data_IF_129328220697
#
_entry.id   IF_129328220697
#
_cell.length_a   1.000
_cell.length_b   1.000
_cell.length_c   1.000
_cell.angle_alpha   90.00
_cell.angle_beta   90.00
_cell.angle_gamma   90.00
#
_symmetry.space_group_name_H-M   'P 1'
#
loop_
_entity.id
_entity.type
_entity.pdbx_description
1 polymer ?
#
# COMPACT_ATOMS: atom_id res chain seq x y z
N UNK A 1 4.55 13.96 -29.18
CA UNK A 1 4.49 13.31 -27.58
C UNK A 1 4.24 12.04 -28.33
N UNK A 2 4.39 11.31 -27.82
CA UNK A 2 4.55 9.34 -28.26
C UNK A 2 4.52 9.07 -27.03
N UNK A 3 3.64 7.90 -26.79
CA UNK A 3 3.17 6.94 -25.90
C UNK A 3 3.91 5.59 -25.84
N UNK A 4 4.52 5.42 -24.90
CA UNK A 4 5.42 3.82 -25.40
C UNK A 4 5.57 2.68 -23.93
N UNK A 5 5.51 1.69 -24.03
CA UNK A 5 6.01 0.96 -22.77
C UNK A 5 7.19 1.64 -22.06
N UNK A 6 7.37 1.01 -20.85
CA UNK A 6 8.49 1.28 -20.06
C UNK A 6 9.60 0.14 -19.94
N UNK A 7 9.27 -0.84 -20.65
CA UNK A 7 10.46 -2.36 -20.75
C UNK A 7 11.63 -1.90 -21.21
N UNK A 8 12.31 -0.82 -21.92
CA UNK A 8 13.36 -0.51 -21.61
C UNK A 8 13.88 0.86 -21.25
N UNK A 9 13.29 1.33 -20.18
CA UNK A 9 13.70 2.28 -19.56
C UNK A 9 14.11 1.98 -18.26
N UNK A 10 15.40 2.28 -18.44
CA UNK A 10 16.65 2.40 -17.25
C UNK A 10 15.27 2.75 -15.55
N UNK A 11 16.30 2.54 -14.57
CA UNK A 11 15.24 2.93 -13.39
C UNK A 11 15.55 4.67 -13.01
N UNK A 12 16.65 4.59 -13.18
CA UNK A 12 16.85 6.08 -13.12
C UNK A 12 15.98 7.27 -13.72
N UNK A 13 15.97 6.81 -15.15
CA UNK A 13 15.01 7.92 -16.02
C UNK A 13 13.60 7.59 -15.82
N UNK A 14 13.04 6.67 -15.16
CA UNK A 14 12.01 6.61 -14.30
C UNK A 14 11.78 7.33 -13.38
N UNK A 15 13.03 7.22 -12.41
CA UNK A 15 12.41 7.93 -11.03
C UNK A 15 12.92 9.68 -11.46
N UNK A 16 13.63 9.68 -12.31
CA UNK A 16 13.47 11.20 -12.90
C UNK A 16 12.41 12.01 -13.21
N UNK A 17 11.54 10.78 -13.92
CA UNK A 17 9.97 11.26 -14.51
C UNK A 17 9.48 11.50 -13.12
N UNK A 18 9.54 10.42 -12.32
CA UNK A 18 8.52 10.27 -10.95
C UNK A 18 8.67 11.63 -10.38
N UNK A 19 9.97 11.60 -9.71
CA UNK A 19 10.91 12.87 -8.73
C UNK A 19 10.29 14.41 -9.41
N UNK A 20 10.27 14.25 -10.59
CA UNK A 20 9.59 15.66 -11.41
C UNK A 20 8.08 15.77 -11.72
N UNK A 21 7.23 14.85 -12.10
CA UNK A 21 5.63 15.01 -11.47
C UNK A 21 5.51 14.74 -10.39
N UNK A 22 6.04 14.68 -9.20
CA UNK A 22 5.48 14.96 -7.76
C UNK A 22 6.47 15.98 -7.32
N UNK A 23 6.74 16.57 -8.07
CA UNK A 23 8.16 17.43 -7.44
C UNK A 23 7.18 19.06 -6.25
N UNK A 24 5.91 18.72 -6.92
CA UNK A 24 4.99 20.26 -6.26
C UNK A 24 4.18 19.47 -4.80
N UNK A 25 4.31 18.30 -4.52
CA UNK A 25 3.86 17.37 -3.60
C UNK A 25 4.41 17.98 -2.41
N UNK A 26 3.76 17.75 -1.07
CA UNK A 26 4.51 18.00 0.07
C UNK A 26 5.38 16.56 0.37
N UNK A 27 5.41 15.57 0.24
CA UNK A 27 6.06 14.42 -0.05
C UNK A 27 7.25 14.20 -0.60
N UNK A 28 8.39 14.44 -0.76
CA UNK A 28 9.76 13.75 -1.25
C UNK A 28 9.66 12.19 -1.21
N UNK A 29 9.77 11.64 -2.03
CA UNK A 29 10.05 10.00 -2.05
C UNK A 29 11.73 10.12 -2.53
N UNK A 30 12.39 9.15 -1.60
CA UNK A 30 14.06 9.13 -1.97
C UNK A 30 13.73 8.04 -3.41
N UNK A 31 14.93 8.06 -3.95
CA UNK A 31 14.89 6.27 -4.85
C UNK A 31 14.90 5.14 -4.33
N UNK A 32 14.91 5.25 -3.12
CA UNK A 32 15.08 3.42 -2.58
C UNK A 32 13.74 2.91 -2.40
N UNK A 33 13.13 4.15 -1.83
CA UNK A 33 11.74 4.30 -1.45
C UNK A 33 10.84 3.54 -2.64
N UNK A 34 10.87 4.90 -3.64
CA UNK A 34 10.42 4.45 -4.81
C UNK A 34 10.49 3.29 -5.56
N UNK A 35 11.72 2.34 -5.60
CA UNK A 35 11.92 1.10 -6.02
C UNK A 35 11.13 0.06 -4.96
N UNK A 36 11.54 0.47 -3.80
CA UNK A 36 11.19 -0.67 -2.85
C UNK A 36 9.42 -0.59 -2.95
N UNK A 37 8.59 0.34 -3.09
CA UNK A 37 7.16 0.38 -3.43
C UNK A 37 6.76 -0.06 -4.48
N UNK A 38 7.72 -0.15 -5.68
CA UNK A 38 7.18 -0.76 -7.31
C UNK A 38 7.54 -2.11 -7.12
N UNK A 39 8.53 -2.65 -6.04
CA UNK A 39 8.16 -4.23 -5.90
C UNK A 39 7.35 -4.54 -5.29
N UNK A 40 6.91 -4.17 -4.05
CA UNK A 40 6.11 -4.22 -3.19
C UNK A 40 4.78 -4.54 -3.72
N UNK A 41 4.56 -3.36 -5.42
CA UNK A 41 3.02 -3.14 -6.19
C UNK A 41 3.04 -4.13 -7.18
N UNK A 42 4.14 -5.16 -7.26
CA UNK A 42 3.96 -5.97 -8.27
C UNK A 42 4.64 -5.09 -9.40
N UNK A 43 5.49 -4.15 -9.69
CA UNK A 43 5.64 -3.23 -11.07
C UNK A 43 5.92 -4.30 -12.25
N UNK A 44 4.77 -4.00 -13.60
CA UNK A 44 5.69 -4.72 -14.84
C UNK A 44 6.03 -3.43 -16.03
N UNK A 45 6.79 -3.63 -16.02
CA UNK A 45 7.42 -1.99 -16.95
C UNK A 45 7.35 -2.67 -18.53
N UNK A 46 6.79 -4.44 -19.15
CA UNK A 46 6.40 -4.13 -20.16
C UNK A 46 4.39 -3.54 -20.41
N UNK A 47 3.90 -3.48 -19.00
CA UNK A 47 2.21 -3.04 -19.16
C UNK A 47 2.46 -1.66 -18.24
N UNK A 48 3.55 -0.99 -18.14
CA UNK A 48 3.21 0.15 -17.59
C UNK A 48 3.76 1.27 -18.61
N UNK A 49 3.13 2.40 -18.90
CA UNK A 49 3.35 3.26 -20.12
C UNK A 49 3.55 4.32 -19.68
N UNK A 50 4.21 5.43 -20.74
CA UNK A 50 4.43 7.04 -20.41
C UNK A 50 4.34 7.96 -21.70
N UNK A 51 4.01 9.03 -21.28
CA UNK A 51 3.91 9.99 -22.97
C UNK A 51 5.50 10.82 -22.53
N UNK A 52 6.18 10.80 -24.11
CA UNK A 52 7.25 11.17 -24.28
C UNK A 52 7.75 12.44 -24.71
N UNK A 53 8.17 13.39 -24.84
CA UNK A 53 8.33 14.37 -25.41
C UNK A 53 10.31 15.01 -25.71
N UNK A 54 11.00 15.51 -26.51
CA UNK A 54 12.06 14.94 -26.29
C UNK A 54 12.92 13.99 -25.66
N UNK A 55 12.27 13.18 -25.86
CA UNK A 55 13.07 11.63 -24.90
C UNK A 55 13.07 11.54 -23.41
N UNK A 56 12.20 13.29 -23.07
CA UNK A 56 11.76 13.17 -21.29
C UNK A 56 10.54 12.71 -20.90
N UNK A 57 10.26 12.03 -20.21
CA UNK A 57 9.12 11.44 -19.76
C UNK A 57 8.40 12.52 -19.01
N UNK A 58 7.38 13.01 -19.56
CA UNK A 58 5.85 13.91 -18.84
C UNK A 58 4.50 13.61 -18.46
N UNK A 59 4.39 12.23 -18.71
CA UNK A 59 3.81 11.58 -18.17
C UNK A 59 3.58 9.98 -17.97
N UNK A 60 3.09 9.40 -16.65
CA UNK A 60 3.32 7.95 -16.94
C UNK A 60 2.10 7.76 -16.05
N UNK A 61 1.94 6.45 -16.48
CA UNK A 61 0.52 5.02 -15.27
C UNK A 61 1.85 4.00 -15.32
N UNK A 62 1.68 3.76 -14.01
CA UNK A 62 2.90 2.54 -13.61
C UNK A 62 1.97 1.36 -12.90
N UNK A 63 2.06 0.81 -13.87
CA UNK A 63 1.29 -0.91 -13.44
C UNK A 63 1.47 -1.98 -12.77
N UNK A 64 1.57 -2.09 -11.36
CA UNK A 64 1.83 -3.70 -11.03
C UNK A 64 0.68 -4.72 -11.24
N UNK A 65 0.86 -6.09 -11.34
CA UNK A 65 0.15 -7.07 -12.01
C UNK A 65 0.50 -8.10 -11.14
N UNK A 66 -0.80 -8.78 -10.94
CA UNK A 66 -0.84 -9.94 -9.89
C UNK A 66 -2.20 -10.52 -10.12
N UNK A 67 -2.87 -10.89 -9.30
CA UNK A 67 -4.21 -11.67 -8.72
C UNK A 67 -4.26 -11.08 -7.75
N UNK A 68 -5.62 -10.55 -7.46
CA UNK A 68 -6.54 -9.72 -6.35
C UNK A 68 -7.91 -10.61 -6.49
N UNK A 69 -8.30 -10.77 -5.00
CA UNK A 69 -9.23 -11.71 -4.79
C UNK A 69 -9.22 -13.03 -6.09
N UNK A 70 -8.42 -13.86 -6.27
CA UNK A 70 -8.58 -14.87 -7.59
C UNK A 70 -8.40 -14.38 -8.71
N UNK A 71 -8.65 -12.64 -9.10
CA UNK A 71 -9.11 -12.42 -10.04
C UNK A 71 -7.66 -11.62 -10.76
N UNK A 72 -6.96 -12.07 -12.03
CA UNK A 72 -5.93 -11.62 -12.88
C UNK A 72 -6.18 -9.90 -13.00
N UNK A 73 -5.49 -9.33 -12.38
CA UNK A 73 -5.72 -7.83 -12.32
C UNK A 73 -4.22 -6.69 -12.08
N UNK A 74 -4.29 -5.47 -12.90
CA UNK A 74 -3.85 -4.21 -13.36
C UNK A 74 -3.78 -3.48 -11.58
N UNK A 75 -2.71 -3.27 -11.19
CA UNK A 75 -3.30 -2.18 -10.00
C UNK A 75 -2.49 -0.58 -10.50
N UNK A 76 -2.61 0.86 -10.16
CA UNK A 76 -1.94 1.89 -10.19
C UNK A 76 -0.81 1.45 -9.40
N UNK A 77 0.18 1.58 -9.17
CA UNK A 77 0.84 1.92 -8.88
C UNK A 77 1.42 3.05 -8.55
N UNK A 78 0.93 4.17 -9.62
CA UNK A 78 1.29 5.69 -9.96
C UNK A 78 0.71 6.24 -11.39
N UNK A 79 -0.01 7.12 -10.88
CA UNK A 79 0.15 7.64 -12.22
C UNK A 79 0.50 9.36 -11.98
N UNK A 80 1.46 9.86 -12.62
CA UNK A 80 1.71 10.99 -12.91
C UNK A 80 1.83 11.81 -14.45
N UNK A 81 2.04 13.07 -13.63
CA UNK A 81 2.19 14.30 -15.62
C UNK A 81 2.98 15.41 -14.47
N UNK A 82 3.59 15.74 -15.35
CA UNK A 82 4.39 16.94 -15.02
C UNK A 82 3.21 18.19 -15.01
N UNK A 83 3.81 19.27 -14.32
CA UNK A 83 2.91 20.55 -13.89
C UNK A 83 2.51 20.75 -15.26
N UNK A 84 3.01 21.40 -16.23
CA UNK A 84 3.24 21.91 -17.20
C UNK A 84 2.52 21.00 -18.33
N UNK A 85 2.06 19.88 -18.28
CA UNK A 85 1.51 18.95 -19.50
C UNK A 85 -0.08 18.74 -18.44
N UNK A 86 -0.15 19.03 -17.20
CA UNK A 86 -1.44 18.82 -16.88
C UNK A 86 -2.67 19.24 -17.60
N UNK A 87 -4.11 19.05 -17.12
CA UNK A 87 -5.19 19.55 -17.78
C UNK A 87 -5.05 19.07 -19.22
N UNK A 88 -4.14 18.23 -19.82
CA UNK A 88 -4.31 18.45 -21.51
C UNK A 88 -4.71 16.51 -21.71
N UNK A 89 -5.21 16.04 -20.64
CA UNK A 89 -5.87 14.38 -20.60
C UNK A 89 -4.82 13.57 -21.09
N UNK A 90 -3.31 13.92 -21.15
CA UNK A 90 -2.85 13.18 -21.41
C UNK A 90 -2.25 11.92 -20.50
N UNK A 91 -2.36 11.49 -19.17
CA UNK A 91 -3.04 10.38 -18.23
C UNK A 91 -4.16 9.45 -18.74
N UNK A 92 -4.82 9.76 -18.85
CA UNK A 92 -6.44 9.39 -19.85
C UNK A 92 -5.64 8.87 -21.36
N UNK A 93 -5.36 9.48 -21.89
CA UNK A 93 -4.66 9.00 -23.48
C UNK A 93 -3.48 7.63 -23.05
N UNK A 94 -2.91 7.73 -22.19
CA UNK A 94 -1.91 6.47 -21.33
C UNK A 94 -2.98 5.53 -20.65
N UNK A 95 -3.60 5.66 -20.10
CA UNK A 95 -4.52 4.54 -19.65
C UNK A 95 -5.38 4.20 -20.95
N UNK A 96 -5.72 4.44 -21.57
CA UNK A 96 -6.85 4.31 -22.84
C UNK A 96 -5.52 3.37 -23.93
N UNK A 97 -4.76 3.88 -24.14
CA UNK A 97 -3.23 3.21 -25.05
C UNK A 97 -2.85 1.81 -24.14
N UNK A 98 -2.81 1.59 -22.86
CA UNK A 98 -2.44 0.51 -22.22
C UNK A 98 -3.65 -0.59 -22.24
N UNK A 99 -4.91 -0.01 -22.51
CA UNK A 99 -5.72 -1.44 -21.90
C UNK A 99 -5.88 -2.41 -23.39
N UNK A 100 -5.27 -2.45 -24.56
CA UNK A 100 -5.30 -3.53 -25.45
C UNK A 100 -4.22 -4.38 -24.64
N UNK A 101 -3.43 -3.42 -24.49
CA UNK A 101 -2.25 -4.61 -24.12
C UNK A 101 -2.36 -5.37 -22.52
N UNK A 102 -3.12 -4.93 -21.43
CA UNK A 102 -3.46 -5.56 -20.26
C UNK A 102 -4.46 -6.74 -20.32
N UNK A 103 -5.38 -6.68 -21.51
CA UNK A 103 -6.55 -7.09 -21.76
C UNK A 103 -5.35 -8.76 -22.84
N UNK A 104 -4.60 -7.85 -23.19
CA UNK A 104 -4.03 -9.84 -24.10
C UNK A 104 -3.05 -10.32 -23.03
N UNK A 105 -2.58 -9.88 -22.22
CA UNK A 105 -2.03 -10.14 -20.97
C UNK A 105 -2.87 -10.81 -20.23
N UNK A 106 -3.70 -10.81 -20.52
CA UNK A 106 -4.91 -11.96 -19.88
C UNK A 106 -5.64 -11.19 -18.61
N UNK A 107 -5.28 -10.07 -18.25
CA UNK A 107 -5.92 -9.29 -17.23
C UNK A 107 -7.70 -9.01 -17.25
N UNK A 108 -8.22 -8.77 -16.57
CA UNK A 108 -9.53 -8.51 -16.31
C UNK A 108 -10.30 -7.51 -15.53
N UNK A 109 -9.31 -6.83 -14.48
CA UNK A 109 -9.88 -5.88 -14.02
C UNK A 109 -8.65 -4.85 -13.55
N UNK A 110 -9.13 -3.82 -13.51
CA UNK A 110 -7.81 -2.58 -13.18
C UNK A 110 -8.85 -2.02 -11.83
N UNK A 111 -7.40 -2.03 -10.97
CA UNK A 111 -7.70 -1.19 -9.88
C UNK A 111 -6.74 -0.29 -9.30
N UNK A 112 -7.84 0.96 -8.72
CA UNK A 112 -6.73 2.25 -8.03
C UNK A 112 -6.89 2.29 -6.60
N UNK A 113 -6.34 3.22 -6.04
CA UNK A 113 -6.50 3.75 -4.51
C UNK A 113 -6.47 5.22 -5.12
N UNK A 114 -7.69 6.21 -4.51
CA UNK A 114 -7.78 7.87 -4.61
C UNK A 114 -8.04 8.01 -3.42
N UNK A 115 -7.41 9.46 -2.86
CA UNK A 115 -7.84 10.21 -1.93
C UNK A 115 -9.06 10.75 -2.24
N UNK A 116 -10.32 10.63 -1.52
CA UNK A 116 -11.54 11.19 -1.05
C UNK A 116 -11.94 12.63 -1.49
N UNK A 117 -10.94 13.19 -0.67
CA UNK A 117 -10.47 14.74 -1.37
C UNK A 117 -10.33 14.84 -3.10
N UNK A 118 -9.20 14.70 -3.85
CA UNK A 118 -9.12 14.46 -5.19
C UNK A 118 -10.37 14.63 -5.78
N UNK A 119 -11.30 15.09 -5.73
CA UNK A 119 -12.70 15.12 -6.41
C UNK A 119 -12.36 15.47 -8.02
N UNK A 120 -11.23 15.78 -8.48
CA UNK A 120 -10.88 15.73 -9.97
C UNK A 120 -10.37 14.15 -10.48
N UNK A 121 -9.36 13.83 -9.71
CA UNK A 121 -9.32 12.36 -9.81
C UNK A 121 -10.44 11.18 -10.39
N UNK A 122 -11.16 11.63 -9.09
CA UNK A 122 -12.13 10.22 -9.00
C UNK A 122 -13.44 10.90 -10.02
N UNK A 123 -13.33 12.05 -10.47
CA UNK A 123 -14.46 12.06 -11.89
C UNK A 123 -13.78 11.90 -13.04
N UNK A 124 -12.19 11.77 -13.47
CA UNK A 124 -11.87 11.03 -14.30
C UNK A 124 -12.05 9.67 -14.10
N UNK A 125 -11.57 8.89 -12.97
CA UNK A 125 -11.93 7.73 -13.33
C UNK A 125 -12.98 7.09 -13.39
N UNK A 126 -14.28 7.98 -12.35
CA UNK A 126 -15.19 7.56 -12.87
C UNK A 126 -15.92 7.45 -14.69
N UNK A 127 -15.28 8.31 -15.33
CA UNK A 127 -15.92 9.32 -16.84
C UNK A 127 -15.35 7.32 -17.54
N UNK A 128 -14.26 7.23 -17.35
CA UNK A 128 -13.75 5.70 -17.35
C UNK A 128 -13.89 4.59 -17.39
N UNK A 129 -15.17 4.94 -16.36
CA UNK A 129 -16.00 3.29 -16.35
C UNK A 129 -15.74 2.92 -14.89
N UNK A 130 -14.94 3.28 -14.03
CA UNK A 130 -14.44 2.78 -12.79
C UNK A 130 -15.57 3.44 -11.69
N UNK A 131 -15.73 2.26 -10.80
CA UNK A 131 -16.78 2.53 -9.64
C UNK A 131 -16.26 1.93 -8.30
N UNK A 132 -16.80 2.94 -7.36
CA UNK A 132 -15.85 2.52 -5.78
C UNK A 132 -16.46 1.44 -5.25
N UNK A 133 -15.86 0.59 -4.52
CA UNK A 133 -15.78 -0.79 -4.37
C UNK A 133 -16.22 -0.76 -2.81
N UNK A 134 -14.62 -0.22 -2.62
CA UNK A 134 -14.51 -0.09 -1.21
C UNK A 134 -13.76 1.63 -0.51
N UNK A 135 -14.04 1.73 1.05
CA UNK A 135 -13.31 2.94 1.17
C UNK A 135 -12.35 2.68 2.37
N UNK A 136 -11.68 3.59 2.10
CA UNK A 136 -10.72 3.14 3.60
C UNK A 136 -10.07 4.48 4.38
N UNK A 137 -9.91 4.02 5.34
CA UNK A 137 -9.27 5.06 6.39
C UNK A 137 -7.76 4.66 6.46
N UNK A 138 -7.24 5.97 6.72
CA UNK A 138 -5.59 5.87 6.81
C UNK A 138 -4.98 6.91 7.85
N UNK A 139 -4.58 6.04 8.35
CA UNK A 139 -3.91 6.53 9.66
C UNK A 139 -2.37 7.08 10.16
N UNK A 140 -1.99 8.18 11.02
CA UNK A 140 -0.86 8.29 10.91
C UNK A 140 -0.58 8.77 12.65
N UNK A 141 0.76 8.79 13.06
CA UNK A 141 0.85 9.52 14.63
C UNK A 141 2.69 9.43 14.89
N UNK A 142 2.67 10.72 15.37
CA UNK A 142 4.03 10.38 16.16
C UNK A 142 4.39 9.21 17.09
N UNK A 143 5.54 8.55 17.14
CA UNK A 143 5.42 7.61 18.19
C UNK A 143 5.60 7.90 19.74
N UNK A 144 5.93 9.60 20.03
CA UNK A 144 5.93 9.85 21.38
C UNK A 144 4.54 9.82 21.66
N UNK A 145 3.39 10.49 20.97
CA UNK A 145 2.41 10.70 21.28
C UNK A 145 1.30 9.46 21.12
N UNK A 146 2.05 8.45 20.85
CA UNK A 146 1.09 7.29 21.00
C UNK A 146 1.15 6.19 22.09
N UNK A 147 -0.40 6.29 22.63
CA UNK A 147 -0.66 5.87 24.03
C UNK A 147 -0.52 4.05 24.36
N UNK A 148 0.31 3.64 25.37
CA UNK A 148 0.51 2.26 25.39
C UNK A 148 -0.06 2.14 26.60
N UNK A 149 -0.92 1.68 26.95
CA UNK A 149 -1.82 1.44 28.09
C UNK A 149 -1.17 0.38 29.24
N UNK A 150 -0.90 -0.87 28.34
CA UNK A 150 0.26 -2.11 29.05
C UNK A 150 1.34 -1.97 29.03
N UNK A 151 2.28 -0.54 29.02
CA UNK A 151 3.42 -0.62 28.67
C UNK A 151 4.40 -0.84 29.89
N UNK A 152 3.34 -0.65 31.25
CA UNK A 152 3.81 -0.97 32.19
C UNK A 152 3.86 -2.44 32.84
N UNK A 153 3.16 -3.15 32.53
CA UNK A 153 2.46 -4.62 32.27
C UNK A 153 3.66 -5.51 32.00
N UNK A 154 4.79 -6.20 32.78
CA UNK A 154 5.08 -7.31 32.13
C UNK A 154 4.22 -8.36 31.63
N UNK A 155 4.21 -8.83 30.10
CA UNK A 155 3.84 -9.77 29.65
C UNK A 155 4.37 -11.14 29.58
N UNK A 156 4.27 -11.87 30.76
CA UNK A 156 4.77 -12.63 30.80
C UNK A 156 3.94 -13.91 30.40
N UNK A 157 3.23 -13.95 29.45
CA UNK A 157 2.57 -15.11 28.87
C UNK A 157 2.82 -15.24 27.41
N UNK A 158 2.91 -14.18 26.88
CA UNK A 158 3.26 -14.43 25.48
C UNK A 158 5.10 -14.03 25.06
N UNK A 159 5.50 -14.77 24.16
CA UNK A 159 6.58 -14.86 23.63
C UNK A 159 6.51 -13.84 22.85
N UNK A 160 7.46 -12.59 22.47
CA UNK A 160 7.83 -11.75 21.07
C UNK A 160 8.58 -12.19 20.44
N UNK A 161 8.60 -12.73 18.75
CA UNK A 161 10.22 -12.78 18.71
C UNK A 161 9.47 -12.60 16.40
N UNK A 162 10.91 -12.33 16.00
CA UNK A 162 10.94 -12.40 15.05
C UNK A 162 10.01 -13.73 13.92
N UNK A 163 9.64 -13.66 13.23
CA UNK A 163 8.82 -14.77 12.49
C UNK A 163 9.07 -14.42 10.61
N UNK A 164 8.88 -15.70 9.95
CA UNK A 164 9.18 -15.66 8.44
C UNK A 164 7.63 -15.43 8.05
N UNK A 165 7.52 -14.97 6.70
CA UNK A 165 6.27 -14.59 5.70
C UNK A 165 5.32 -16.02 5.86
N UNK A 166 5.74 -17.17 5.55
CA UNK A 166 4.98 -18.27 5.55
C UNK A 166 4.21 -18.17 6.91
N UNK A 167 4.66 -18.14 8.07
CA UNK A 167 3.80 -18.19 9.49
C UNK A 167 3.24 -16.68 9.25
N UNK A 168 3.54 -15.86 8.50
CA UNK A 168 2.26 -14.55 8.37
C UNK A 168 1.34 -14.97 7.29
N UNK A 169 1.31 -16.10 6.34
CA UNK A 169 0.68 -16.36 5.28
C UNK A 169 -0.15 -17.06 5.74
N UNK A 170 0.53 -18.18 6.51
CA UNK A 170 -0.52 -19.52 7.87
C UNK A 170 -1.53 -18.75 8.39
N UNK A 171 -1.01 -17.90 8.89
CA UNK A 171 -2.06 -16.87 10.13
C UNK A 171 -2.87 -16.10 9.44
N UNK A 172 -3.24 -15.95 8.37
CA UNK A 172 -3.93 -15.57 7.30
C UNK A 172 -5.62 -14.97 7.86
N UNK A 173 -5.82 -15.88 8.49
CA UNK A 173 -7.09 -16.53 9.28
C UNK A 173 -7.17 -15.25 10.39
N UNK A 174 -6.71 -14.94 11.01
CA UNK A 174 -6.22 -13.85 11.94
C UNK A 174 -6.73 -11.97 11.62
N UNK A 175 -6.47 -11.92 10.44
CA UNK A 175 -7.66 -11.18 9.84
C UNK A 175 -8.83 -11.11 9.74
N UNK A 176 -9.81 -9.71 9.91
CA UNK A 176 -11.32 -10.24 9.55
C UNK A 176 -11.75 -9.21 8.61
N UNK A 177 -10.80 -8.99 7.19
CA UNK A 177 -11.14 -8.18 6.38
C UNK A 177 -9.78 -8.68 5.23
N UNK A 178 -10.37 -8.48 3.82
CA UNK A 178 -9.62 -8.50 2.64
C UNK A 178 -8.83 -7.79 2.68
N UNK A 179 -7.72 -7.51 2.63
CA UNK A 179 -6.91 -6.43 3.00
C UNK A 179 -7.12 -5.43 1.38
N UNK A 180 -6.16 -4.05 1.33
CA UNK A 180 -5.82 -3.52 -0.13
C UNK A 180 -5.04 -4.01 -0.73
N UNK A 181 -4.92 -4.02 -2.26
CA UNK A 181 -3.80 -4.44 -2.82
C UNK A 181 -2.19 -4.30 -2.41
N UNK A 182 -2.03 -2.86 -2.13
CA UNK A 182 -0.54 -2.76 -1.04
C UNK A 182 -0.41 -3.46 0.27
N UNK A 183 -1.45 -3.78 0.55
CA UNK A 183 -1.51 -4.44 2.17
C UNK A 183 -2.00 -6.02 2.20
N UNK A 184 -1.92 -6.56 0.88
CA UNK A 184 -2.22 -7.87 0.67
C UNK A 184 -0.89 -9.16 0.73
N UNK A 185 -1.38 -10.12 1.06
CA UNK A 185 -0.46 -11.38 1.26
C UNK A 185 0.85 -11.74 0.16
N UNK A 186 0.26 -11.37 -0.81
CA UNK A 186 0.86 -11.36 -2.44
C UNK A 186 2.13 -9.95 -2.59
N UNK A 187 1.72 -8.76 -1.84
CA UNK A 187 2.48 -7.75 -1.70
C UNK A 187 3.16 -7.69 -0.63
N UNK A 188 3.31 -8.41 0.83
CA UNK A 188 4.25 -8.90 1.49
C UNK A 188 5.15 -9.87 0.74
N UNK A 189 4.95 -10.95 0.33
CA UNK A 189 5.71 -11.70 -0.32
C UNK A 189 6.35 -10.80 -1.39
N UNK A 190 6.31 -10.09 -2.59
CA UNK A 190 7.11 -9.78 -3.30
C UNK A 190 8.19 -8.42 -2.45
N UNK A 191 7.91 -7.79 -1.39
CA UNK A 191 8.25 -6.87 -0.62
C UNK A 191 9.44 -7.47 0.46
N UNK A 192 9.91 -8.80 -0.40
CA UNK A 192 11.03 -9.60 0.85
C UNK A 192 12.10 -8.79 1.51
N UNK A 193 12.47 -8.03 0.86
CA UNK A 193 14.01 -6.92 1.28
C UNK A 193 14.19 -6.10 2.38
N UNK A 194 12.14 -5.83 2.81
CA UNK A 194 12.36 -4.18 3.36
C UNK A 194 11.05 -4.40 4.44
N UNK A 195 10.74 -5.70 4.27
CA UNK A 195 9.56 -5.91 5.79
C UNK A 195 9.75 -6.53 6.67
N UNK A 196 9.78 -6.47 8.12
CA UNK A 196 10.32 -7.15 9.22
C UNK A 196 8.61 -7.90 9.47
N UNK A 197 8.63 -8.92 9.82
CA UNK A 197 7.81 -9.63 10.45
C UNK A 197 8.02 -9.87 12.17
N UNK A 198 6.94 -9.78 12.79
CA UNK A 198 6.87 -10.11 14.11
C UNK A 198 6.00 -11.11 14.59
N UNK A 199 5.84 -11.83 15.70
CA UNK A 199 5.18 -12.82 15.97
C UNK A 199 5.20 -13.11 17.39
N UNK A 200 3.66 -13.06 18.24
CA UNK A 200 3.51 -13.09 19.53
C UNK A 200 2.97 -14.80 19.17
N UNK A 201 3.59 -15.46 20.56
CA UNK A 201 3.70 -17.04 20.80
C UNK A 201 2.71 -17.04 22.42
N UNK A 202 1.90 -18.03 22.32
CA UNK A 202 1.37 -18.65 23.31
C UNK A 202 1.84 -20.32 23.36
N UNK A 203 2.94 -20.20 23.86
CA UNK A 203 3.68 -21.72 24.18
C UNK A 203 4.29 -21.58 22.90
N UNK A 204 3.98 -22.91 21.73
CA UNK A 204 4.65 -22.60 20.73
C UNK A 204 3.95 -22.29 19.38
N UNK A 205 2.11 -21.89 19.62
CA UNK A 205 1.32 -21.46 18.73
C UNK A 205 1.57 -19.83 18.89
N UNK A 206 1.57 -19.54 17.25
CA UNK A 206 1.45 -18.88 16.60
C UNK A 206 -0.20 -17.78 17.43
N UNK A 207 -0.12 -16.78 17.95
CA UNK A 207 -1.52 -16.18 18.30
C UNK A 207 -1.90 -14.92 18.04
N UNK A 208 -0.79 -14.11 16.92
CA UNK A 208 -0.72 -12.47 16.53
C UNK A 208 0.43 -12.28 15.44
N UNK A 209 0.47 -11.70 14.88
CA UNK A 209 1.57 -11.22 13.95
C UNK A 209 0.98 -9.55 13.98
N UNK A 210 2.67 -9.12 13.20
CA UNK A 210 2.32 -7.57 12.68
C UNK A 210 3.46 -7.60 11.48
N UNK A 211 3.45 -6.99 10.66
CA UNK A 211 4.66 -6.76 9.45
C UNK A 211 4.57 -5.28 9.58
N UNK A 212 5.63 -4.72 9.52
CA UNK A 212 6.78 -3.85 9.65
C UNK A 212 7.10 -3.26 8.07
N UNK A 213 7.28 -1.96 7.93
CA UNK A 213 8.11 -1.29 7.19
C UNK A 213 8.85 -0.34 8.12
N UNK A 214 9.83 -0.93 8.39
CA UNK A 214 11.18 0.07 9.66
C UNK A 214 11.34 1.60 9.04
N UNK A 215 11.54 1.45 7.86
CA UNK A 215 12.44 2.61 6.92
C UNK A 215 11.08 3.86 6.89
N UNK A 216 10.01 3.40 6.13
CA UNK A 216 8.80 3.89 5.70
C UNK A 216 7.59 4.69 7.32
N UNK A 217 7.94 3.83 7.95
CA UNK A 217 6.89 3.78 8.97
C UNK A 217 5.63 2.74 9.07
N UNK A 218 5.70 2.22 8.54
CA UNK A 218 4.61 1.44 7.61
C UNK A 218 4.44 0.44 8.73
N UNK A 219 3.16 0.16 9.31
CA UNK A 219 2.67 -1.14 9.73
C UNK A 219 1.18 -1.36 8.84
N UNK A 220 2.45 -2.50 8.01
CA UNK A 220 1.47 -3.18 6.61
C UNK A 220 0.46 -3.97 7.41
N UNK A 221 0.13 -4.57 8.40
CA UNK A 221 -0.32 -5.28 9.47
C UNK A 221 -0.23 -5.57 10.71
N UNK A 222 -1.47 -5.74 11.27
CA UNK A 222 -1.32 -6.12 12.42
C UNK A 222 -2.49 -7.12 13.01
N UNK A 223 -2.46 -8.65 13.31
CA UNK A 223 -3.50 -9.39 13.57
C UNK A 223 -3.73 -10.19 14.57
N UNK A 224 -4.64 -10.46 15.28
CA UNK A 224 -4.95 -11.65 16.48
C UNK A 224 -5.62 -12.52 15.93
N UNK A 225 -5.03 -14.04 16.55
CA UNK A 225 -6.31 -14.96 16.67
C UNK A 225 -7.53 -14.85 17.56
N UNK A 226 -8.58 -14.95 16.64
CA UNK A 226 -10.05 -14.17 17.48
C UNK A 226 -10.02 -14.69 19.14
N UNK A 227 -9.51 -15.86 19.69
CA UNK A 227 -9.38 -16.78 20.94
C UNK A 227 -8.75 -16.31 21.78
N UNK A 228 -7.72 -14.98 21.54
CA UNK A 228 -6.64 -14.61 21.77
C UNK A 228 -6.75 -12.95 22.04
N UNK A 229 -8.11 -12.52 21.61
CA UNK A 229 -8.59 -11.45 21.53
C UNK A 229 -8.37 -10.43 22.95
N UNK A 230 -8.47 -9.49 23.43
CA UNK A 230 -8.39 -8.65 24.47
C UNK A 230 -7.34 -9.18 25.84
N UNK A 231 -6.27 -9.48 25.29
CA UNK A 231 -5.21 -9.88 25.79
C UNK A 231 -4.08 -9.21 25.99
N UNK A 232 -3.99 -7.89 25.24
CA UNK A 232 -3.00 -7.15 25.16
C UNK A 232 -2.00 -7.54 24.05
N UNK A 233 -2.09 -8.75 22.83
CA UNK A 233 -1.24 -8.97 22.37
C UNK A 233 -1.01 -8.11 20.86
N UNK A 234 -1.98 -7.77 20.46
CA UNK A 234 -1.58 -6.23 20.13
C UNK A 234 -0.96 -5.02 20.55
N UNK A 235 -1.44 -4.46 21.36
CA UNK A 235 -0.13 -3.59 22.17
C UNK A 235 1.07 -4.31 22.22
N UNK A 236 1.41 -5.09 22.74
CA UNK A 236 2.91 -6.00 22.60
C UNK A 236 3.51 -5.93 21.23
N UNK A 237 2.66 -6.40 20.18
CA UNK A 237 3.34 -6.33 18.61
C UNK A 237 3.65 -5.09 18.34
N UNK A 238 2.56 -3.80 18.75
CA UNK A 238 2.97 -2.77 18.09
C UNK A 238 4.12 -2.19 19.07
N UNK A 239 3.92 -2.31 19.85
CA UNK A 239 5.16 -1.85 21.04
C UNK A 239 6.34 -2.14 20.12
N UNK A 240 6.60 -3.51 20.26
CA UNK A 240 7.86 -4.03 19.22
C UNK A 240 7.84 -3.27 17.91
N UNK A 241 6.75 -3.67 17.34
CA UNK A 241 6.86 -2.76 16.29
C UNK A 241 7.74 -1.21 16.45
N UNK A 242 7.06 -0.54 16.72
CA UNK A 242 7.21 0.85 17.51
C UNK A 242 8.85 1.15 17.73
N UNK A 243 9.46 -0.01 18.57
CA UNK A 243 10.76 0.14 18.76
C UNK A 243 11.59 -0.48 17.88
N UNK A 244 11.48 -1.09 16.41
CA UNK A 244 12.27 -1.01 15.12
C UNK A 244 12.18 -0.32 14.57
N UNK A 245 11.19 0.75 14.70
CA UNK A 245 10.85 1.93 13.12
C UNK A 245 12.08 2.70 13.22
N UNK A 246 12.51 3.11 12.44
CA UNK A 246 13.82 3.82 11.81
C UNK A 246 12.80 5.77 11.82
N UNK A 247 11.88 5.86 11.49
CA UNK A 247 11.19 7.26 11.70
C UNK A 247 10.69 7.04 13.41
N UNK A 248 10.42 8.76 13.10
CA UNK A 248 9.43 9.11 14.65
C UNK A 248 8.12 9.03 14.72
N UNK A 249 7.22 8.21 13.49
CA UNK A 249 6.12 7.80 13.12
C UNK A 249 5.93 6.73 12.39
N UNK A 250 4.54 6.31 12.95
CA UNK A 250 4.35 5.62 12.32
C UNK A 250 2.95 5.68 11.40
N UNK A 251 2.49 4.76 10.78
CA UNK A 251 1.29 5.00 9.37
C UNK A 251 0.67 3.18 8.99
N UNK A 252 -0.79 3.67 8.57
CA UNK A 252 -1.18 2.34 8.99
C UNK A 252 -2.54 2.89 7.79
N UNK A 253 -2.27 1.82 6.64
CA UNK A 253 -2.94 2.65 5.60
C UNK A 253 -4.28 1.72 4.94
N UNK A 254 -5.29 1.77 4.73
CA UNK A 254 -6.23 1.37 3.88
C UNK A 254 -6.72 0.40 4.85
N UNK A 255 -6.95 0.76 5.97
CA UNK A 255 -8.03 -0.21 7.03
C UNK A 255 -9.21 0.09 6.32
N UNK A 256 -10.23 -1.09 6.24
CA UNK A 256 -11.42 -0.34 5.66
C UNK A 256 -12.63 -0.04 6.67
N UNK A 257 -13.27 1.31 5.89
CA UNK A 257 -14.22 1.75 6.94
C UNK A 257 -14.88 1.35 7.82
N UNK A 258 -15.67 -0.36 7.49
CA UNK A 258 -16.70 -1.62 8.16
C UNK A 258 -15.95 -1.81 9.26
N UNK A 259 -14.04 -1.91 8.99
CA UNK A 259 -13.79 -2.92 10.22
C UNK A 259 -13.58 -1.77 11.49
N UNK A 260 -14.34 -2.31 12.23
CA UNK A 260 -14.85 -1.18 13.55
C UNK A 260 -13.78 -2.06 14.57
N UNK A 261 -13.07 -3.19 14.61
CA UNK A 261 -11.82 -3.69 15.48
C UNK A 261 -10.65 -2.68 15.49
N UNK A 262 -9.74 -2.98 14.36
CA UNK A 262 -8.62 -1.90 14.26
C UNK A 262 -8.87 -0.77 14.71
N UNK A 263 -9.85 -0.17 13.75
CA UNK A 263 -9.90 1.33 14.14
C UNK A 263 -9.90 1.52 15.11
N UNK A 264 -11.14 0.79 16.18
CA UNK A 264 -11.46 1.01 17.77
C UNK A 264 -9.42 0.80 18.00
N UNK A 265 -8.71 0.04 17.82
CA UNK A 265 -7.69 -0.30 18.39
C UNK A 265 -6.45 0.87 18.42
N UNK A 266 -6.77 1.54 17.19
CA UNK A 266 -5.70 2.68 16.08
C UNK A 266 -6.26 3.82 17.09
N UNK A 267 -7.52 4.41 17.13
CA UNK A 267 -7.94 5.08 18.03
C UNK A 267 -7.81 5.44 19.81
N UNK A 268 -7.71 4.01 20.05
CA UNK A 268 -7.78 4.09 21.98
C UNK A 268 -6.11 4.55 21.93
N UNK A 269 -5.62 4.24 21.40
CA UNK A 269 -3.58 4.34 21.15
C UNK A 269 -3.34 5.82 20.83
N UNK A 270 -4.51 7.02 20.00
CA UNK A 270 -4.14 7.91 19.98
C UNK A 270 -3.80 8.00 18.29
N UNK A 271 -3.67 6.96 17.81
CA UNK A 271 -3.52 7.01 16.04
C UNK A 271 -4.54 7.94 15.33
N UNK A 272 -4.36 8.70 15.15
CA UNK A 272 -4.88 9.65 14.32
C UNK A 272 -5.76 9.20 12.43
N UNK A 273 -6.59 9.49 12.51
CA UNK A 273 -7.12 9.53 11.05
C UNK A 273 -6.75 10.54 10.13
N UNK A 274 -5.91 10.21 9.24
CA UNK A 274 -5.16 11.36 8.54
C UNK A 274 -5.47 11.75 7.23
N UNK A 275 -6.22 10.79 6.72
CA UNK A 275 -6.85 10.53 5.18
C UNK A 275 -7.65 9.59 5.01
N UNK A 276 -8.82 9.42 4.22
CA UNK A 276 -9.58 8.46 3.62
C UNK A 276 -9.79 8.57 1.97
N UNK A 277 -9.81 6.99 1.65
CA UNK A 277 -9.16 6.69 0.29
C UNK A 277 -10.54 5.54 -0.05
N UNK A 278 -10.66 6.08 -1.90
CA UNK A 278 -11.70 5.11 -2.39
C UNK A 278 -11.03 3.74 -2.98
N UNK A 279 -11.22 3.16 -2.53
CA UNK A 279 -10.47 1.95 -4.00
C UNK A 279 -12.04 2.00 -5.01
N UNK A 280 -11.42 2.24 -6.18
CA UNK A 280 -12.20 2.27 -7.43
C UNK A 280 -11.81 0.63 -8.41
N UNK A 281 -12.74 0.28 -9.04
CA UNK A 281 -12.00 -1.25 -9.79
C UNK A 281 -12.95 -0.72 -11.24
N UNK A 282 -12.47 -1.16 -12.44
CA UNK A 282 -12.85 -1.37 -14.01
C UNK A 282 -12.80 -2.89 -14.16
N UNK A 283 -13.86 -3.33 -14.82
CA UNK A 283 -13.62 -4.69 -15.30
C UNK A 283 -13.47 -4.16 -16.70
N UNK A 284 -12.39 -4.99 -17.22
CA UNK A 284 -11.69 -4.86 -18.80
C UNK A 284 -12.10 -5.77 -19.78
#
# INVERSE_FOLDING_TARGET
MEIKSLEHIDFDTLFRGFENAFSDYEISFDKEEVRSMLIRRGYDSCLSFAAFVDNEIVAFTLNGIGRFNGIPTAYDTGTGTLKEYRGQGIAGKIFSHSLPFLKEAGIRQYLLEVLQNNKKAINVYRKMGFVTTREFDCFRQNIAEIRNPDASRPNTTFRIELIDRDAVRDAKTFCDFTPSWQNSFESIERGKSGLTCIGAFHFDRLVGYCVIDCTTGDLTRIAVDRDFRRKGIASHLLRNAMSMMKTDFIKVLNIPTDDSTLRSFLTDRNISLINRQFEMVLTL
#
